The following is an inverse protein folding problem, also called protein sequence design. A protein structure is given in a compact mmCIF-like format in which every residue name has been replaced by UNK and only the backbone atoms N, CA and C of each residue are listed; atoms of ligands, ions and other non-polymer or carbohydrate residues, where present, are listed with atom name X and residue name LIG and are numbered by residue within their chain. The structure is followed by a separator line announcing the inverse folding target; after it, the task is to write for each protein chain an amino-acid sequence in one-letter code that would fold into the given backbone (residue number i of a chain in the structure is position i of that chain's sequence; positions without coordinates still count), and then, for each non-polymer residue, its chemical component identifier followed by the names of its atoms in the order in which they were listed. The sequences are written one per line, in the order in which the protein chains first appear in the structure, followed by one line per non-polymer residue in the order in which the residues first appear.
data_IF_220452983814
#
_entry.id   IF_220452983814
#
_cell.length_a   1.000
_cell.length_b   1.000
_cell.length_c   1.000
_cell.angle_alpha   90.00
_cell.angle_beta   90.00
_cell.angle_gamma   90.00
#
_symmetry.space_group_name_H-M   'P 1'
#
loop_
_entity.id
_entity.type
_entity.pdbx_description
1 polymer ?
#
# COMPACT_ATOMS: atom_id res chain seq x y z
N UNK A 1 -7.43 16.86 -11.91
CA UNK A 1 -7.08 15.59 -11.75
C UNK A 1 -6.71 15.71 -10.32
N UNK A 2 -6.85 13.95 -9.48
CA UNK A 2 -6.73 13.80 -8.68
C UNK A 2 -5.31 13.73 -8.60
N UNK A 3 -4.54 14.56 -7.39
CA UNK A 3 -2.80 14.43 -7.30
C UNK A 3 -2.57 13.21 -7.05
N UNK A 4 -3.07 12.12 -6.18
CA UNK A 4 -2.74 11.06 -6.36
C UNK A 4 -4.20 9.98 -6.62
N UNK A 5 -3.13 9.03 -7.52
CA UNK A 5 -3.96 8.01 -8.31
C UNK A 5 -3.70 6.48 -7.80
N UNK A 6 -4.59 5.80 -7.80
CA UNK A 6 -4.65 4.22 -6.95
C UNK A 6 -5.08 3.20 -7.73
N UNK A 7 -4.59 2.41 -8.51
CA UNK A 7 -4.39 1.09 -9.11
C UNK A 7 -4.47 -0.22 -8.16
N UNK A 8 -5.95 -0.53 -8.53
CA UNK A 8 -5.39 -2.07 -7.52
C UNK A 8 -7.57 -2.54 -8.13
N UNK A 9 -7.69 -3.71 -8.24
CA UNK A 9 -9.15 -4.39 -8.91
C UNK A 9 -10.16 -3.86 -7.55
N UNK A 10 -9.60 -4.29 -6.46
CA UNK A 10 -10.61 -4.66 -5.42
C UNK A 10 -10.73 -2.86 -5.20
N UNK A 11 -9.41 -2.27 -4.48
CA UNK A 11 -10.13 -0.78 -4.58
C UNK A 11 -10.74 -0.04 -5.57
N UNK A 12 -10.66 -0.20 -6.85
CA UNK A 12 -11.26 0.28 -7.82
C UNK A 12 -12.94 -0.45 -7.80
N UNK A 13 -13.24 -1.57 -7.00
CA UNK A 13 -14.60 -2.19 -6.92
C UNK A 13 -15.37 -0.96 -5.89
N UNK A 14 -14.32 -1.04 -4.73
CA UNK A 14 -15.19 0.02 -3.59
C UNK A 14 -15.08 1.31 -3.84
N UNK A 15 -14.94 1.88 -5.57
CA UNK A 15 -14.74 3.30 -5.59
C UNK A 15 -14.17 4.11 -4.54
N UNK A 16 -12.77 3.43 -4.45
CA UNK A 16 -11.28 4.19 -3.34
C UNK A 16 -11.52 5.61 -4.00
N UNK A 17 -11.20 6.51 -2.27
CA UNK A 17 -11.01 7.65 -2.85
C UNK A 17 -9.62 8.32 -2.14
N UNK A 18 -8.22 7.98 -2.67
CA UNK A 18 -7.48 8.62 -2.04
C UNK A 18 -7.19 10.10 -1.54
N UNK A 19 -6.98 10.10 0.45
CA UNK A 19 -6.91 11.09 0.65
C UNK A 19 -5.59 11.70 0.93
N UNK A 20 -4.72 10.88 1.59
CA UNK A 20 -3.59 10.59 1.87
C UNK A 20 -2.38 9.58 1.44
N UNK A 21 -1.05 9.88 1.23
CA UNK A 21 -0.01 8.84 0.71
C UNK A 21 0.79 9.77 1.48
N UNK A 22 1.80 8.54 2.53
CA UNK A 22 2.92 9.32 3.25
C UNK A 22 4.15 8.06 2.71
N UNK A 23 5.49 8.64 2.29
CA UNK A 23 6.38 7.55 2.24
C UNK A 23 7.39 7.96 3.30
N UNK A 24 8.31 6.61 3.62
CA UNK A 24 9.06 6.28 4.41
C UNK A 24 10.27 5.70 3.41
N UNK A 25 11.33 6.10 3.00
CA UNK A 25 12.16 5.10 2.42
C UNK A 25 13.82 5.60 2.28
N UNK A 26 14.47 4.38 2.64
CA UNK A 26 16.12 5.00 3.10
C UNK A 26 16.71 3.63 2.47
N UNK A 27 17.95 3.86 2.19
CA UNK A 27 18.57 3.07 1.41
C UNK A 27 18.98 1.88 2.49
N UNK A 28 18.70 0.75 1.87
CA UNK A 28 18.94 -0.55 2.12
C UNK A 28 18.08 -1.36 3.80
N UNK A 29 17.49 -0.09 3.23
CA UNK A 29 15.82 -0.38 4.17
C UNK A 29 14.58 -1.06 3.86
N UNK A 30 13.77 -1.33 4.58
CA UNK A 30 12.18 -2.04 3.58
C UNK A 30 11.81 -0.70 3.79
N UNK A 31 10.92 0.09 2.38
CA UNK A 31 10.39 1.08 2.31
C UNK A 31 9.51 0.79 3.12
N UNK A 32 8.48 1.97 4.11
CA UNK A 32 6.86 1.62 4.44
C UNK A 32 6.45 2.74 3.92
N UNK A 33 4.98 2.79 3.65
CA UNK A 33 4.51 3.52 3.28
C UNK A 33 2.91 3.22 3.80
N UNK A 34 2.15 4.31 3.70
CA UNK A 34 0.60 4.57 4.35
C UNK A 34 -0.48 5.50 3.39
N UNK A 35 -1.18 4.39 3.18
CA UNK A 35 -2.33 4.94 1.77
C UNK A 35 -3.66 5.00 2.83
N UNK A 36 -4.37 6.14 3.14
CA UNK A 36 -6.01 6.67 3.49
C UNK A 36 -6.42 7.05 2.35
N UNK A 37 -7.73 5.93 2.30
CA UNK A 37 -8.61 6.61 1.08
C UNK A 37 -10.23 6.38 2.01
N UNK A 38 -11.06 6.97 1.39
CA UNK A 38 -12.34 7.46 1.61
C UNK A 38 -12.94 6.38 0.63
N UNK A 39 -14.28 5.58 0.92
CA UNK A 39 -15.26 5.03 0.23
C UNK A 39 -16.69 5.46 0.93
N UNK A 40 -17.66 4.76 0.29
CA UNK A 40 -19.28 4.63 0.85
C UNK A 40 -19.46 3.50 1.12
N UNK A 41 -18.91 2.47 0.83
CA UNK A 41 -19.15 0.97 1.45
C UNK A 41 -18.33 0.75 2.91
N UNK A 42 -19.19 0.84 4.17
CA UNK A 42 -19.09 0.09 5.15
C UNK A 42 -18.34 -1.27 5.14
N UNK A 43 -17.50 -1.63 6.39
CA UNK A 43 -16.86 -2.79 6.20
C UNK A 43 -16.24 -3.53 4.99
N UNK A 44 -15.19 -3.14 4.50
CA UNK A 44 -14.35 -3.52 3.75
C UNK A 44 -13.46 -4.61 4.08
N UNK A 45 -13.88 -5.30 3.02
CA UNK A 45 -13.01 -6.73 3.32
C UNK A 45 -11.70 -6.77 3.12
N UNK A 46 -10.60 -6.89 4.53
CA UNK A 46 -9.44 -6.31 4.50
C UNK A 46 -8.79 -7.81 3.85
N UNK A 47 -9.66 -8.87 3.95
CA UNK A 47 -8.64 -10.39 3.49
C UNK A 47 -8.52 -10.31 2.38
N UNK A 48 -9.86 -9.75 1.89
CA UNK A 48 -9.43 -9.25 -0.25
C UNK A 48 -8.21 -8.52 -0.14
N UNK A 49 -7.65 -7.88 0.27
CA UNK A 49 -6.67 -6.85 0.14
C UNK A 49 -5.29 -7.03 0.94
N UNK A 50 -5.37 -8.28 1.58
CA UNK A 50 -4.18 -8.26 2.62
C UNK A 50 -3.53 -8.92 1.32
N UNK A 51 -2.14 -8.58 1.20
CA UNK A 51 -1.17 -9.59 0.01
C UNK A 51 -1.53 -8.88 -1.01
N UNK A 52 -2.15 -8.28 -1.50
CA UNK A 52 -2.49 -7.57 -2.66
C UNK A 52 -1.53 -6.67 -3.00
N UNK A 53 -1.07 -6.36 -4.56
CA UNK A 53 -0.57 -5.47 -4.86
C UNK A 53 -1.35 -4.09 -5.23
N UNK A 54 -0.96 -2.99 -4.78
CA UNK A 54 -1.01 -1.74 -5.16
C UNK A 54 -0.14 -0.73 -6.26
N UNK A 55 -0.72 -0.18 -7.22
CA UNK A 55 -0.03 0.71 -8.02
C UNK A 55 -0.44 1.88 -7.61
N UNK A 56 0.48 3.07 -6.91
CA UNK A 56 -0.01 4.56 -6.58
C UNK A 56 0.68 5.05 -7.31
N UNK A 57 0.50 6.18 -7.73
CA UNK A 57 1.02 7.69 -8.88
C UNK A 57 0.72 9.25 -8.43
N UNK A 58 1.74 9.66 -7.79
CA UNK A 58 1.58 10.80 -7.82
C UNK A 58 1.84 11.47 -8.95
N UNK A 59 0.96 12.43 -8.90
CA UNK A 59 1.87 13.71 -9.82
C UNK A 59 2.40 14.57 -9.70
N UNK A 60 3.28 14.73 -10.46
CA UNK A 60 4.26 15.90 -9.92
C UNK A 60 4.24 17.13 -11.38
N UNK A 61 3.82 18.09 -10.64
CA UNK A 61 4.23 19.42 -11.52
C UNK A 61 5.08 19.20 -12.52
N UNK A 62 5.25 19.72 -13.76
CA UNK A 62 6.42 19.42 -14.73
C UNK A 62 6.96 18.34 -14.81
N UNK A 63 7.46 17.45 -13.84
CA UNK A 63 7.74 15.97 -13.72
C UNK A 63 7.12 14.94 -14.23
N UNK A 64 5.91 14.99 -14.38
CA UNK A 64 4.85 13.79 -14.37
C UNK A 64 4.67 13.33 -13.85
N UNK A 65 3.68 11.88 -14.06
CA UNK A 65 3.50 11.37 -12.27
C UNK A 65 4.74 10.36 -11.93
N UNK A 66 5.00 10.12 -10.57
CA UNK A 66 5.95 9.24 -9.90
C UNK A 66 5.15 7.68 -9.70
N UNK A 67 5.54 6.59 -10.12
CA UNK A 67 4.65 5.53 -9.65
C UNK A 67 5.58 5.06 -8.45
N UNK A 68 4.73 4.15 -7.42
CA UNK A 68 5.18 3.36 -6.59
C UNK A 68 4.02 1.82 -6.54
N UNK A 69 5.43 1.21 -6.16
CA UNK A 69 4.26 -0.16 -6.62
C UNK A 69 4.75 -0.72 -5.02
N UNK A 70 3.48 -1.29 -4.73
CA UNK A 70 3.77 -1.99 -2.96
C UNK A 70 2.92 -2.93 -2.74
N UNK A 71 2.79 -4.01 -1.51
CA UNK A 71 1.75 -4.90 -1.38
C UNK A 71 1.07 -4.09 -0.17
N UNK A 72 -0.11 -4.73 0.01
CA UNK A 72 -1.00 -4.25 1.65
C UNK A 72 -0.07 -5.39 2.57
N UNK A 73 0.14 -4.63 3.58
CA UNK A 73 0.78 -5.23 4.71
C UNK A 73 0.06 -5.68 6.06
N UNK A 74 -1.05 -4.56 5.87
CA UNK A 74 -2.28 -4.68 7.00
C UNK A 74 -2.94 -3.27 6.69
N UNK A 75 -4.43 -3.13 6.86
CA UNK A 75 -5.28 -2.56 6.97
C UNK A 75 -5.77 -2.37 8.12
N UNK A 76 -6.53 -1.28 8.55
CA UNK A 76 -7.18 -0.56 9.51
C UNK A 76 -8.33 0.39 9.39
N UNK A 77 -9.57 0.17 9.83
CA UNK A 77 -10.42 1.52 10.10
C UNK A 77 -9.87 2.57 10.64
N UNK A 78 -10.11 3.68 10.11
CA UNK A 78 -9.49 5.41 10.36
C UNK A 78 -10.23 6.25 10.66
N UNK A 79 -11.77 5.48 10.66
CA UNK A 79 -12.60 6.73 11.23
C UNK A 79 -14.16 6.80 9.89
N UNK A 80 -14.60 8.03 10.37
CA UNK A 80 -15.60 8.55 9.02
C UNK A 80 -15.37 10.05 8.92
N UNK A 81 -15.31 10.52 7.66
CA UNK A 81 -15.68 11.92 7.02
C UNK A 81 -16.87 12.19 6.36
N UNK A 82 -17.69 13.02 6.59
CA UNK A 82 -19.06 13.11 6.90
C UNK A 82 -20.16 11.87 6.04
N UNK A 83 -20.53 11.59 5.34
CA UNK A 83 -21.29 10.01 4.60
C UNK A 83 -20.10 9.14 3.90
N UNK A 84 -19.00 9.10 4.28
CA UNK A 84 -17.89 8.25 3.76
C UNK A 84 -17.07 7.41 4.95
N UNK A 85 -16.77 6.06 4.58
CA UNK A 85 -15.81 5.57 5.66
C UNK A 85 -14.19 5.73 5.38
N UNK A 86 -13.61 5.76 6.22
CA UNK A 86 -11.88 6.12 5.93
C UNK A 86 -11.36 5.01 6.59
N UNK A 87 -10.66 4.64 5.97
CA UNK A 87 -9.41 3.31 6.03
C UNK A 87 -8.28 4.10 5.43
N UNK A 88 -7.22 2.80 6.47
CA UNK A 88 -5.41 3.01 6.49
C UNK A 88 -5.15 1.69 5.92
N UNK A 89 -4.15 1.85 4.74
CA UNK A 89 -3.92 1.13 4.03
C UNK A 89 -2.13 1.13 4.96
N UNK A 90 -1.57 -0.15 5.13
CA UNK A 90 -0.21 -0.14 5.32
C UNK A 90 0.19 -1.28 4.48
N UNK A 91 1.10 -0.52 3.51
CA UNK A 91 1.99 -1.11 2.68
C UNK A 91 3.96 -0.81 2.72
N UNK A 92 4.35 -2.03 2.16
CA UNK A 92 5.92 -2.39 1.91
C UNK A 92 6.04 -2.78 0.51
N UNK A 93 7.25 -2.96 0.36
CA UNK A 93 7.73 -3.88 -0.24
C UNK A 93 7.53 -5.07 -0.75
N UNK A 94 8.33 -6.01 -1.54
CA UNK A 94 8.19 -7.59 -1.35
C UNK A 94 8.83 -7.84 -0.67
N UNK A 95 10.12 -7.63 -0.12
CA UNK A 95 11.10 -7.48 0.48
C UNK A 95 10.20 -8.02 2.12
N UNK A 96 9.84 -7.24 2.34
CA UNK A 96 8.72 -7.61 4.07
C UNK A 96 7.93 -8.86 4.05
N UNK A 97 7.49 -9.63 2.90
CA UNK A 97 7.08 -11.19 2.81
C UNK A 97 8.34 -12.19 3.32
N UNK A 98 9.71 -11.85 2.89
CA UNK A 98 10.44 -12.15 4.15
C UNK A 98 10.71 -12.61 5.40
N UNK A 99 9.73 -11.80 6.28
CA UNK A 99 10.12 -11.52 7.41
C UNK A 99 9.20 -12.26 7.90
N UNK A 100 8.12 -12.67 7.44
CA UNK A 100 7.08 -13.33 7.82
C UNK A 100 7.47 -14.36 7.82
N UNK A 101 8.38 -15.32 7.24
CA UNK A 101 9.16 -16.31 7.34
C UNK A 101 10.40 -16.47 7.99
N UNK A 102 10.89 -17.69 8.91
CA UNK A 102 11.97 -18.07 9.64
C UNK A 102 12.84 -18.98 9.25
N UNK A 103 13.96 -19.50 8.64
CA UNK A 103 14.57 -21.07 8.46
C UNK A 103 15.81 -20.84 8.89
N UNK A 104 15.90 -22.57 9.50
CA UNK A 104 17.29 -22.57 9.61
C UNK A 104 18.00 -23.42 8.15
N UNK A 105 18.79 -22.67 7.51
CA UNK A 105 19.94 -23.25 6.49
C UNK A 105 21.63 -23.18 6.40
N UNK A 106 21.65 -24.35 5.95
CA UNK A 106 23.22 -24.38 5.48
C UNK A 106 23.72 -23.58 4.06
N UNK A 107 24.26 -22.66 4.13
CA UNK A 107 25.07 -22.23 2.74
C UNK A 107 26.38 -22.30 2.83
N UNK A 108 27.03 -23.14 1.98
CA UNK A 108 28.19 -23.70 2.01
C UNK A 108 28.93 -23.51 0.32
N UNK A 109 30.14 -23.12 0.27
CA UNK A 109 30.94 -22.38 -0.76
C UNK A 109 30.10 -21.66 -1.63
N UNK A 110 29.40 -20.27 -1.44
CA UNK A 110 28.53 -19.92 -1.99
C UNK A 110 29.35 -18.29 -1.60
N UNK A 111 29.08 -17.28 -2.67
CA UNK A 111 29.27 -15.84 -2.25
C UNK A 111 27.50 -15.61 -2.48
N UNK A 112 27.39 -14.48 -1.69
CA UNK A 112 26.20 -13.52 -1.16
C UNK A 112 26.03 -12.74 -2.71
#
# INVERSE_FOLDING_TARGET
MPLIEIDNPVLAELNAFPLSFTTQEGLSSNSQYSLEFECEQADVDYESLLGEGIRIQIERPDFGSRPFYAYVIGASDAGQHQDKFVYKLELSTWLWFLMQNRNSRIFQDLNV
#
